data_IF_527825195616
#
_entry.id   IF_527825195616
#
_cell.length_a   1.000
_cell.length_b   1.000
_cell.length_c   1.000
_cell.angle_alpha   90.00
_cell.angle_beta   90.00
_cell.angle_gamma   90.00
#
_symmetry.space_group_name_H-M   'P 1'
#
loop_
_entity.id
_entity.type
_entity.pdbx_description
1 polymer ?
#
# COMPACT_ATOMS: atom_id res chain seq x y z
N UNK A 1 65.39 -60.71 -37.87
CA UNK A 1 65.70 -59.44 -37.12
C UNK A 1 64.54 -58.34 -37.03
N UNK A 2 64.13 -57.88 -37.69
CA UNK A 2 63.82 -57.34 -38.07
C UNK A 2 62.39 -56.89 -37.73
N UNK A 3 61.54 -58.30 -37.81
CA UNK A 3 60.40 -58.84 -37.96
C UNK A 3 59.59 -58.56 -36.32
N UNK A 4 60.94 -58.86 -35.64
CA UNK A 4 60.61 -59.36 -34.41
C UNK A 4 60.90 -57.57 -33.39
N UNK A 5 61.35 -57.16 -33.91
CA UNK A 5 61.39 -55.76 -33.38
C UNK A 5 60.21 -54.63 -33.23
N UNK A 6 59.63 -55.16 -34.76
CA UNK A 6 58.60 -54.23 -35.02
C UNK A 6 57.42 -54.93 -34.30
N UNK A 7 56.77 -55.97 -33.92
CA UNK A 7 55.99 -56.32 -32.93
C UNK A 7 56.06 -55.97 -31.58
N UNK A 8 57.83 -55.95 -31.08
CA UNK A 8 57.96 -55.27 -29.79
C UNK A 8 57.02 -53.77 -29.51
N UNK A 9 57.50 -52.97 -30.74
CA UNK A 9 57.65 -51.56 -30.68
C UNK A 9 56.11 -51.43 -30.97
N UNK A 10 55.14 -51.86 -31.43
CA UNK A 10 53.79 -52.10 -31.61
C UNK A 10 52.96 -52.34 -30.35
N UNK A 11 53.76 -53.53 -29.79
CA UNK A 11 53.29 -54.07 -28.09
C UNK A 11 53.51 -52.97 -27.31
N UNK A 12 54.69 -52.25 -27.64
CA UNK A 12 55.09 -51.26 -26.45
C UNK A 12 54.39 -49.60 -26.51
N UNK A 13 53.60 -49.50 -28.26
CA UNK A 13 52.92 -48.09 -28.31
C UNK A 13 51.62 -48.97 -27.83
N UNK A 14 50.78 -49.83 -28.26
CA UNK A 14 49.58 -50.40 -27.41
C UNK A 14 49.14 -50.41 -25.94
N UNK A 15 50.58 -50.78 -25.25
CA UNK A 15 50.57 -50.42 -23.97
C UNK A 15 50.57 -48.92 -23.59
N UNK A 16 51.23 -48.31 -23.87
CA UNK A 16 51.88 -47.09 -24.12
C UNK A 16 50.26 -46.19 -24.09
N UNK A 17 49.66 -46.63 -25.56
CA UNK A 17 47.81 -45.86 -25.49
C UNK A 17 47.12 -46.57 -24.46
N UNK A 18 46.91 -47.62 -24.25
CA UNK A 18 46.03 -48.06 -23.27
C UNK A 18 46.62 -47.59 -21.88
N UNK A 19 47.54 -47.22 -21.68
CA UNK A 19 47.97 -46.51 -19.92
C UNK A 19 47.63 -45.11 -20.17
N UNK A 20 48.15 -44.51 -21.77
CA UNK A 20 46.92 -43.00 -21.70
C UNK A 20 45.42 -43.01 -22.08
N UNK A 21 45.09 -44.16 -22.22
CA UNK A 21 43.29 -44.03 -22.67
C UNK A 21 42.68 -44.20 -20.81
N UNK A 22 43.70 -45.09 -20.21
CA UNK A 22 42.95 -46.11 -18.89
C UNK A 22 43.55 -44.96 -17.68
N UNK A 23 45.10 -44.66 -17.95
CA UNK A 23 45.57 -43.46 -16.75
C UNK A 23 45.91 -42.24 -16.87
N UNK A 24 45.04 -41.56 -18.03
CA UNK A 24 44.80 -40.28 -18.87
C UNK A 24 44.09 -39.80 -17.35
N UNK A 25 43.47 -38.80 -16.65
CA UNK A 25 43.02 -38.65 -15.75
C UNK A 25 41.23 -38.08 -16.04
N UNK A 26 40.81 -38.55 -15.67
CA UNK A 26 39.57 -38.04 -15.39
C UNK A 26 39.70 -36.57 -15.04
N UNK A 27 38.80 -35.38 -15.35
CA UNK A 27 39.35 -33.90 -14.94
C UNK A 27 39.73 -34.25 -13.25
N UNK A 28 40.58 -33.59 -13.48
CA UNK A 28 41.84 -33.43 -12.06
C UNK A 28 41.29 -32.09 -11.02
N UNK A 29 40.11 -31.56 -11.72
CA UNK A 29 39.12 -30.88 -10.81
C UNK A 29 38.28 -31.53 -10.15
N UNK A 30 37.47 -31.37 -9.70
CA UNK A 30 36.66 -32.36 -9.05
C UNK A 30 35.57 -31.32 -8.95
N UNK A 31 34.18 -31.38 -8.98
CA UNK A 31 33.12 -30.81 -8.66
C UNK A 31 32.35 -31.03 -8.05
N UNK A 32 31.76 -30.22 -7.36
CA UNK A 32 30.35 -30.85 -6.17
C UNK A 32 29.55 -31.71 -7.39
N UNK A 33 28.43 -32.46 -6.44
CA UNK A 33 27.61 -33.38 -7.11
C UNK A 33 26.29 -32.19 -7.75
N UNK A 34 26.17 -31.18 -7.44
CA UNK A 34 25.18 -30.32 -7.50
C UNK A 34 26.12 -28.56 -7.96
N UNK A 35 25.53 -28.68 -9.03
CA UNK A 35 26.42 -27.41 -9.55
C UNK A 35 24.83 -26.51 -9.66
N UNK A 36 24.09 -25.67 -8.48
CA UNK A 36 23.10 -25.35 -8.88
C UNK A 36 23.36 -23.96 -8.06
N UNK A 37 23.27 -22.78 -8.29
CA UNK A 37 23.17 -21.32 -7.48
C UNK A 37 21.70 -20.78 -8.31
N UNK A 38 21.79 -20.44 -6.48
CA UNK A 38 20.00 -19.69 -6.13
C UNK A 38 20.58 -18.19 -6.89
N UNK A 39 18.82 -17.84 -7.28
CA UNK A 39 18.93 -16.36 -8.17
C UNK A 39 19.15 -15.28 -7.82
N UNK A 40 19.88 -13.98 -7.77
CA UNK A 40 20.39 -12.95 -7.51
C UNK A 40 20.89 -13.39 -5.69
N UNK A 41 22.02 -14.95 -5.59
CA UNK A 41 22.73 -15.31 -4.88
C UNK A 41 24.29 -14.71 -5.20
N UNK A 42 25.41 -14.67 -3.92
CA UNK A 42 27.10 -14.12 -3.93
C UNK A 42 27.35 -15.29 -4.30
N UNK A 43 27.23 -16.25 -5.33
CA UNK A 43 27.65 -17.43 -5.24
C UNK A 43 29.02 -17.12 -5.72
N UNK A 44 29.87 -18.23 -5.64
CA UNK A 44 31.37 -17.97 -6.41
C UNK A 44 31.90 -19.19 -6.66
N UNK A 45 32.94 -19.35 -7.77
CA UNK A 45 33.42 -20.90 -8.47
C UNK A 45 33.77 -21.64 -7.62
N UNK A 46 34.34 -21.16 -6.17
CA UNK A 46 35.01 -22.17 -5.35
C UNK A 46 33.68 -22.73 -4.60
N UNK A 47 32.76 -22.56 -4.82
CA UNK A 47 31.52 -23.46 -4.01
C UNK A 47 31.45 -24.55 -4.63
N UNK A 48 31.67 -24.53 -5.78
CA UNK A 48 31.77 -25.69 -6.53
C UNK A 48 32.37 -26.84 -6.72
N UNK A 49 33.80 -26.15 -6.63
CA UNK A 49 34.92 -27.08 -7.06
C UNK A 49 35.60 -27.84 -5.02
N UNK A 50 35.13 -29.04 -5.66
CA UNK A 50 35.87 -29.57 -4.08
C UNK A 50 37.18 -30.35 -4.24
N UNK A 51 37.51 -30.12 -5.23
CA UNK A 51 39.04 -30.66 -5.29
C UNK A 51 39.92 -30.33 -6.27
N UNK A 52 41.00 -29.70 -6.16
CA UNK A 52 41.97 -29.15 -7.59
C UNK A 52 43.15 -30.49 -7.19
N UNK A 53 42.95 -31.57 -7.69
CA UNK A 53 43.96 -33.03 -7.39
C UNK A 53 45.89 -32.27 -8.02
N UNK A 54 46.47 -32.68 -6.88
CA UNK A 54 47.90 -31.86 -7.27
C UNK A 54 48.03 -31.00 -7.63
N UNK A 55 46.91 -29.66 -7.54
CA UNK A 55 47.11 -28.50 -7.74
C UNK A 55 46.21 -27.18 -6.83
N UNK A 56 45.83 -26.23 -7.25
CA UNK A 56 44.87 -25.05 -6.56
C UNK A 56 43.88 -24.38 -7.08
N UNK A 57 43.00 -23.71 -6.53
CA UNK A 57 42.34 -22.84 -7.68
C UNK A 57 43.64 -21.53 -7.66
N UNK A 58 43.68 -20.94 -8.81
CA UNK A 58 44.25 -19.42 -8.77
C UNK A 58 43.73 -18.29 -8.08
N UNK A 59 42.66 -18.39 -8.40
CA UNK A 59 42.04 -17.01 -8.38
C UNK A 59 40.28 -17.52 -8.28
N UNK A 60 39.81 -16.88 -7.39
CA UNK A 60 38.36 -17.53 -7.23
C UNK A 60 37.29 -16.51 -8.19
N UNK A 61 36.37 -17.10 -8.95
CA UNK A 61 35.82 -16.04 -9.45
C UNK A 61 33.86 -15.92 -9.57
N UNK A 62 33.66 -14.55 -9.11
CA UNK A 62 31.79 -14.32 -9.24
C UNK A 62 31.20 -15.15 -9.99
N UNK A 63 29.95 -15.75 -9.86
CA UNK A 63 28.94 -16.09 -11.01
C UNK A 63 28.13 -15.13 -11.09
N UNK A 64 27.67 -14.95 -12.10
CA UNK A 64 26.44 -13.96 -12.65
C UNK A 64 25.22 -15.04 -12.29
N UNK A 65 24.42 -14.55 -11.01
CA UNK A 65 23.63 -15.26 -10.76
C UNK A 65 22.01 -14.21 -11.21
N UNK A 66 22.08 -12.84 -11.50
CA UNK A 66 21.25 -12.17 -11.87
C UNK A 66 20.26 -12.87 -12.85
N UNK A 67 20.76 -13.84 -13.94
CA UNK A 67 19.73 -14.26 -14.69
C UNK A 67 20.00 -15.97 -14.52
N UNK A 68 18.39 -16.57 -14.58
CA UNK A 68 18.09 -18.12 -14.44
C UNK A 68 18.43 -18.58 -15.60
N UNK A 69 19.62 -19.83 -15.42
CA UNK A 69 20.10 -20.36 -17.09
C UNK A 69 21.03 -21.35 -17.02
N UNK A 70 21.85 -21.56 -17.79
CA UNK A 70 23.56 -22.14 -17.47
C UNK A 70 24.35 -21.33 -17.50
N UNK A 71 25.08 -21.09 -16.63
CA UNK A 71 25.86 -20.06 -16.72
C UNK A 71 27.43 -20.62 -17.10
N UNK A 72 28.40 -20.52 -17.86
CA UNK A 72 29.43 -20.76 -18.13
C UNK A 72 30.64 -20.09 -17.43
N UNK A 73 31.16 -20.80 -16.43
CA UNK A 73 32.11 -20.35 -15.27
C UNK A 73 33.48 -20.57 -16.03
N UNK A 74 34.64 -19.48 -15.79
CA UNK A 74 35.85 -20.18 -16.09
C UNK A 74 36.98 -19.55 -15.54
N UNK A 75 36.96 -20.35 -14.31
CA UNK A 75 38.29 -20.32 -13.45
C UNK A 75 40.10 -21.29 -13.89
N UNK A 76 41.21 -20.01 -13.12
CA UNK A 76 42.19 -20.93 -13.43
C UNK A 76 42.49 -21.83 -12.73
N UNK A 77 43.19 -22.91 -12.90
CA UNK A 77 44.17 -23.49 -11.86
C UNK A 77 45.14 -23.98 -12.10
N UNK A 78 46.39 -24.16 -11.15
CA UNK A 78 47.40 -24.38 -11.38
C UNK A 78 47.85 -25.86 -10.95
N UNK A 79 47.86 -27.01 -11.97
CA UNK A 79 48.14 -27.89 -11.51
C UNK A 79 49.65 -28.25 -11.80
N UNK A 80 50.63 -29.00 -10.59
CA UNK A 80 52.08 -28.65 -10.61
C UNK A 80 52.96 -27.82 -11.84
N UNK A 81 52.56 -26.59 -11.11
CA UNK A 81 52.95 -25.22 -11.91
C UNK A 81 52.49 -24.98 -13.52
N UNK A 82 51.63 -25.33 -13.84
CA UNK A 82 50.91 -24.93 -14.97
C UNK A 82 49.03 -24.77 -15.15
N UNK A 83 49.60 -23.23 -15.17
CA UNK A 83 48.23 -22.80 -15.11
C UNK A 83 47.29 -22.69 -16.28
N UNK A 84 46.09 -23.08 -15.94
CA UNK A 84 44.66 -23.51 -16.94
C UNK A 84 43.91 -23.39 -17.13
N UNK A 85 42.55 -22.84 -17.68
CA UNK A 85 41.50 -22.71 -17.54
C UNK A 85 40.56 -23.78 -17.23
N UNK A 86 39.95 -24.02 -16.46
CA UNK A 86 38.99 -24.84 -16.14
C UNK A 86 37.34 -24.26 -16.63
N UNK A 87 36.62 -25.18 -17.50
CA UNK A 87 35.53 -24.87 -17.66
C UNK A 87 34.27 -25.13 -16.95
N UNK A 88 33.37 -24.99 -16.54
CA UNK A 88 32.06 -25.70 -15.88
C UNK A 88 30.80 -24.92 -15.83
N UNK A 89 29.53 -25.19 -15.94
CA UNK A 89 28.50 -24.91 -16.26
C UNK A 89 27.66 -24.65 -14.38
N UNK A 90 27.64 -23.82 -13.98
CA UNK A 90 26.21 -23.92 -13.05
C UNK A 90 24.81 -22.95 -13.65
N UNK A 91 23.86 -24.17 -12.97
CA UNK A 91 22.54 -23.93 -13.38
C UNK A 91 22.10 -22.71 -11.96
N UNK A 92 22.08 -21.48 -12.54
CA UNK A 92 20.78 -20.55 -12.08
C UNK A 92 19.35 -20.43 -11.82
N UNK A 93 19.17 -21.33 -10.79
CA UNK A 93 17.24 -20.97 -10.49
C UNK A 93 16.83 -20.79 -9.77
N UNK A 94 15.57 -19.92 -9.54
CA UNK A 94 15.15 -19.55 -8.42
C UNK A 94 14.51 -20.62 -7.88
N UNK A 95 14.62 -21.03 -6.82
CA UNK A 95 13.77 -21.84 -6.25
C UNK A 95 13.18 -21.30 -4.73
N UNK A 96 13.66 -20.62 -4.04
CA UNK A 96 13.11 -19.68 -3.24
C UNK A 96 11.37 -19.46 -3.32
N UNK A 97 10.88 -19.63 -2.50
CA UNK A 97 9.46 -19.19 -2.54
C UNK A 97 9.37 -17.78 -2.00
N UNK A 98 7.99 -16.98 -2.54
CA UNK A 98 7.76 -15.75 -2.43
C UNK A 98 7.36 -15.49 -0.41
N UNK A 99 7.84 -14.57 0.31
CA UNK A 99 7.73 -13.91 1.60
C UNK A 99 6.53 -13.18 1.58
N UNK A 100 5.60 -13.40 2.00
CA UNK A 100 4.16 -12.96 2.37
C UNK A 100 4.63 -12.11 3.98
N UNK A 101 4.50 -10.98 3.77
CA UNK A 101 4.40 -9.99 4.74
C UNK A 101 2.93 -9.41 5.45
N UNK A 102 2.14 -9.79 6.21
CA UNK A 102 1.11 -9.62 6.84
C UNK A 102 0.76 -9.54 8.37
N UNK A 103 0.30 -8.42 8.78
CA UNK A 103 -0.46 -9.02 10.00
C UNK A 103 -1.07 -9.99 10.19
N UNK A 104 -1.30 -10.09 11.72
CA UNK A 104 -1.94 -11.69 11.87
C UNK A 104 -3.79 -11.66 11.42
N UNK A 105 -4.05 -10.16 11.49
CA UNK A 105 -5.42 -9.94 12.06
C UNK A 105 -5.66 -8.51 11.46
N UNK A 106 -6.28 -8.25 10.20
CA UNK A 106 -6.93 -7.12 9.35
C UNK A 106 -8.24 -6.47 10.06
N UNK A 107 -8.54 -5.79 10.74
CA UNK A 107 -9.61 -5.07 10.57
C UNK A 107 -10.36 -3.68 9.33
N UNK A 108 -11.39 -4.48 9.14
CA UNK A 108 -11.94 -3.68 8.26
C UNK A 108 -13.72 -2.83 8.23
N UNK A 109 -14.13 -2.44 8.35
CA UNK A 109 -15.26 -1.60 8.05
C UNK A 109 -16.34 -2.07 8.08
N UNK A 110 -17.70 -2.26 8.51
CA UNK A 110 -18.80 -3.10 8.38
C UNK A 110 -19.24 -2.05 7.01
N UNK A 111 -19.78 -2.94 5.82
CA UNK A 111 -20.47 -2.25 5.01
C UNK A 111 -19.02 -2.27 3.71
N UNK A 112 -18.03 -2.35 3.54
CA UNK A 112 -17.42 -1.91 3.33
C UNK A 112 -16.12 -3.15 2.25
N UNK A 113 -15.51 -3.50 1.50
CA UNK A 113 -15.00 -3.83 0.63
C UNK A 113 -13.74 -3.93 1.35
N UNK A 114 -12.97 -4.78 1.71
CA UNK A 114 -11.85 -5.01 2.54
C UNK A 114 -10.48 -4.90 1.22
N UNK A 115 -9.60 -4.04 0.75
CA UNK A 115 -8.39 -4.51 0.23
C UNK A 115 -7.28 -4.29 0.79
N UNK A 116 -7.18 -6.03 0.36
CA UNK A 116 -5.92 -6.84 1.25
C UNK A 116 -4.99 -6.71 0.25
N UNK A 117 -5.05 -6.31 -1.03
CA UNK A 117 -4.06 -6.16 -2.10
C UNK A 117 -2.73 -5.09 -1.77
N UNK A 118 -3.35 -3.54 -0.57
CA UNK A 118 -2.76 -2.71 -0.17
C UNK A 118 -2.43 -2.71 0.53
N UNK A 119 -2.69 -3.62 1.77
CA UNK A 119 -1.93 -3.75 2.89
C UNK A 119 -1.07 -5.22 3.30
N UNK A 120 -1.32 -6.12 2.11
CA UNK A 120 -0.55 -7.27 2.20
C UNK A 120 0.77 -7.34 0.97
N UNK A 121 2.07 -7.22 1.66
CA UNK A 121 3.24 -7.26 0.67
C UNK A 121 3.77 -8.33 0.40
N UNK A 122 4.01 -8.29 -0.55
CA UNK A 122 4.55 -10.07 -0.70
C UNK A 122 5.88 -9.47 -1.81
N UNK A 123 7.12 -9.90 -1.33
CA UNK A 123 8.84 -10.21 -1.77
C UNK A 123 9.30 -11.24 -2.16
N UNK A 124 9.95 -10.94 -3.61
CA UNK A 124 11.14 -12.79 -3.18
C UNK A 124 12.45 -11.99 -3.73
N UNK A 125 13.28 -12.79 -3.74
CA UNK A 125 14.93 -12.60 -4.17
C UNK A 125 14.50 -12.66 -6.08
N UNK A 126 13.42 -12.97 -6.59
CA UNK A 126 13.51 -12.59 -8.02
C UNK A 126 12.96 -11.23 -8.17
N UNK A 127 13.07 -10.11 -9.04
CA UNK A 127 12.74 -8.77 -9.43
C UNK A 127 11.28 -9.30 -10.40
N UNK A 128 10.62 -10.57 -10.33
CA UNK A 128 9.50 -10.99 -11.30
C UNK A 128 8.17 -10.74 -10.75
N UNK A 129 7.39 -10.28 -11.50
CA UNK A 129 6.10 -10.22 -10.79
C UNK A 129 5.41 -11.61 -10.51
N UNK A 130 4.73 -11.72 -9.34
CA UNK A 130 4.66 -12.28 -8.28
C UNK A 130 2.95 -12.27 -8.43
N UNK A 131 2.18 -13.83 -8.54
CA UNK A 131 1.02 -13.37 -8.43
C UNK A 131 0.19 -13.88 -7.26
N UNK A 132 -0.75 -13.08 -6.91
CA UNK A 132 -1.15 -13.33 -5.30
C UNK A 132 -2.56 -13.64 -5.82
N UNK A 133 -3.36 -14.64 -4.66
CA UNK A 133 -4.72 -14.93 -5.02
C UNK A 133 -5.11 -15.25 -3.12
N UNK A 134 -6.26 -14.72 -3.25
CA UNK A 134 -6.59 -15.16 -1.68
C UNK A 134 -8.03 -16.21 -1.91
N UNK A 135 -8.46 -16.94 -1.32
CA UNK A 135 -9.17 -17.83 -1.32
C UNK A 135 -9.90 -17.54 0.73
N UNK A 136 -11.03 -17.92 0.66
CA UNK A 136 -11.94 -17.28 1.60
C UNK A 136 -13.26 -16.20 1.03
N UNK A 137 -14.39 -16.69 1.82
CA UNK A 137 -15.32 -15.93 2.15
C UNK A 137 -15.44 -15.01 3.25
N UNK A 138 -15.27 -13.92 2.96
CA UNK A 138 -15.84 -12.64 3.97
C UNK A 138 -16.72 -12.02 3.36
N UNK A 139 -18.12 -11.86 4.27
CA UNK A 139 -19.57 -11.26 4.37
C UNK A 139 -18.84 -9.92 4.97
N UNK A 140 -18.76 -8.68 3.88
CA UNK A 140 -19.02 -7.46 4.42
C UNK A 140 -19.67 -7.00 5.41
N UNK A 141 -20.71 -7.55 5.16
CA UNK A 141 -21.91 -7.12 5.76
C UNK A 141 -22.27 -7.39 7.08
N UNK A 142 -21.68 -8.08 8.01
CA UNK A 142 -21.61 -8.69 9.08
C UNK A 142 -20.54 -8.83 10.07
N UNK A 143 -20.09 -8.37 10.97
CA UNK A 143 -19.28 -8.10 12.04
C UNK A 143 -18.61 -9.36 12.01
N UNK A 144 -17.58 -9.86 12.22
CA UNK A 144 -16.99 -11.12 12.80
C UNK A 144 -15.57 -11.03 12.05
N UNK A 145 -15.11 -12.29 12.85
CA UNK A 145 -13.65 -13.07 12.21
C UNK A 145 -14.10 -13.89 11.17
N UNK A 146 -13.25 -13.62 9.99
CA UNK A 146 -13.00 -14.59 8.83
C UNK A 146 -11.88 -14.68 8.49
N UNK A 147 -11.89 -16.14 8.00
CA UNK A 147 -10.22 -16.96 7.63
C UNK A 147 -10.22 -16.57 6.16
N UNK A 148 -9.37 -16.02 5.88
CA UNK A 148 -8.76 -16.06 4.10
C UNK A 148 -7.24 -16.30 4.27
N UNK A 149 -7.28 -17.26 3.30
CA UNK A 149 -5.87 -17.83 3.03
C UNK A 149 -5.28 -16.88 1.72
N UNK A 150 -4.05 -16.49 1.92
CA UNK A 150 -3.16 -15.23 1.20
C UNK A 150 -2.30 -16.87 0.52
N UNK A 151 -1.95 -16.72 -0.98
CA UNK A 151 -1.29 -17.52 -1.86
C UNK A 151 -0.40 -16.76 -2.72
N UNK A 152 0.64 -16.92 -2.35
CA UNK A 152 1.84 -15.84 -3.87
C UNK A 152 2.41 -17.25 -3.78
N UNK A 153 2.99 -17.25 -5.86
CA UNK A 153 3.34 -17.73 -6.51
C UNK A 153 4.42 -16.99 -7.56
N UNK A 154 5.61 -17.30 -7.65
CA UNK A 154 6.45 -16.67 -8.65
C UNK A 154 6.45 -17.20 -9.68
N UNK A 155 6.93 -16.79 -10.72
CA UNK A 155 6.73 -16.91 -11.71
C UNK A 155 8.01 -18.56 -12.28
N UNK A 156 8.80 -19.22 -11.37
CA UNK A 156 9.31 -20.08 -11.17
C UNK A 156 8.28 -21.51 -10.95
N UNK A 157 7.44 -21.16 -10.54
CA UNK A 157 6.69 -22.13 -9.44
C UNK A 157 6.36 -21.88 -8.41
N UNK A 158 7.30 -21.05 -7.77
CA UNK A 158 7.37 -21.62 -6.04
C UNK A 158 6.33 -20.88 -5.21
N UNK A 159 5.72 -20.96 -4.43
CA UNK A 159 4.90 -21.26 -3.47
C UNK A 159 4.43 -20.86 -1.97
N UNK A 160 4.16 -19.87 -1.57
CA UNK A 160 4.11 -19.57 -0.20
C UNK A 160 2.48 -19.31 -0.46
N UNK A 161 1.73 -19.91 1.35
CA UNK A 161 0.85 -19.69 1.48
C UNK A 161 0.45 -19.08 3.07
N UNK A 162 -0.39 -18.35 3.71
CA UNK A 162 -0.67 -17.65 5.00
C UNK A 162 -1.54 -17.35 5.20
N UNK A 163 -2.57 -17.89 6.54
CA UNK A 163 -3.83 -17.27 7.03
C UNK A 163 -3.80 -16.02 7.44
N UNK A 164 -4.42 -15.40 7.15
CA UNK A 164 -4.83 -14.12 7.67
C UNK A 164 -6.54 -13.88 8.29
N UNK A 165 -6.57 -13.73 8.94
CA UNK A 165 -8.25 -13.21 9.74
C UNK A 165 -8.58 -11.60 9.76
N UNK A 166 -9.61 -11.51 8.85
CA UNK A 166 -10.07 -10.04 8.29
C UNK A 166 -11.42 -10.24 9.47
N UNK A 167 -11.17 -9.24 10.45
CA UNK A 167 -12.31 -8.47 11.36
C UNK A 167 -12.84 -7.23 10.95
N UNK A 168 -14.23 -7.88 10.75
CA UNK A 168 -14.93 -7.20 10.25
C UNK A 168 -15.61 -5.95 11.27
N UNK A 169 -15.46 -4.89 11.17
CA UNK A 169 -15.91 -4.17 12.30
C UNK A 169 -16.77 -2.89 12.46
N UNK A 170 -18.27 -3.04 13.36
CA UNK A 170 -18.76 -2.01 13.48
C UNK A 170 -18.00 -0.96 13.98
N UNK A 171 -17.70 0.24 13.97
CA UNK A 171 -17.22 1.11 14.44
C UNK A 171 -18.20 1.85 15.32
N UNK A 172 -19.59 1.84 15.36
CA UNK A 172 -20.12 2.68 15.94
C UNK A 172 -21.03 1.97 17.29
N UNK A 173 -20.18 0.33 17.26
CA UNK A 173 -20.62 -0.40 18.48
C UNK A 173 -18.89 -0.48 19.08
N UNK A 174 -17.98 -0.01 18.74
CA UNK A 174 -16.63 -0.18 19.09
C UNK A 174 -16.16 1.12 20.08
N UNK A 175 -16.24 1.07 21.30
CA UNK A 175 -15.40 2.06 21.91
C UNK A 175 -14.44 1.59 22.20
N UNK A 176 -13.69 0.69 21.79
CA UNK A 176 -11.63 0.63 22.14
C UNK A 176 -10.89 1.23 20.86
N UNK A 177 -10.01 1.70 21.17
CA UNK A 177 -8.93 2.30 20.40
C UNK A 177 -8.56 0.87 19.06
N UNK A 178 -9.16 1.39 17.74
CA UNK A 178 -8.49 0.36 16.95
C UNK A 178 -8.59 1.40 15.65
N UNK A 179 -7.69 0.11 15.34
CA UNK A 179 -6.58 0.26 13.47
C UNK A 179 -7.55 -0.14 12.78
N UNK A 180 -7.51 0.06 11.86
CA UNK A 180 -8.36 -0.26 10.71
C UNK A 180 -7.75 -0.38 9.36
N UNK A 181 -8.12 -1.08 8.35
CA UNK A 181 -8.15 -0.31 6.70
C UNK A 181 -9.48 -0.09 6.02
N UNK A 182 -9.13 0.83 5.26
CA UNK A 182 -10.65 1.21 4.16
C UNK A 182 -10.48 0.89 2.92
N UNK A 183 -12.03 0.84 2.19
CA UNK A 183 -11.59 0.42 1.30
C UNK A 183 -11.18 0.96 -0.19
N UNK A 184 -10.19 2.16 0.24
CA UNK A 184 -9.13 2.01 -1.12
C UNK A 184 -7.82 1.96 -0.43
N UNK A 185 -8.01 1.13 0.71
CA UNK A 185 -6.45 0.69 1.55
C UNK A 185 -5.72 1.80 1.85
N UNK A 186 -6.39 3.03 2.67
CA UNK A 186 -5.89 3.48 3.75
C UNK A 186 -5.86 3.01 4.87
N UNK A 187 -4.36 3.83 6.27
CA UNK A 187 -4.53 2.99 7.21
C UNK A 187 -5.70 3.87 8.04
N UNK A 188 -6.31 3.33 8.78
CA UNK A 188 -7.58 4.61 9.46
C UNK A 188 -6.99 4.16 11.48
N UNK A 189 -7.30 5.23 12.17
CA UNK A 189 -7.46 4.65 13.28
C UNK A 189 -9.02 5.31 14.58
N UNK A 190 -9.02 4.99 15.45
CA UNK A 190 -9.96 5.73 16.38
C UNK A 190 -8.91 5.44 17.24
N UNK A 191 -9.04 6.62 18.19
CA UNK A 191 -8.59 6.68 19.62
C UNK A 191 -9.09 7.29 20.43
N UNK A 192 -9.78 7.00 21.45
CA UNK A 192 -10.69 8.10 22.39
C UNK A 192 -12.07 8.99 21.69
N UNK A 193 -12.49 8.00 21.18
CA UNK A 193 -13.47 7.84 19.96
C UNK A 193 -13.41 8.95 18.60
N UNK A 194 -12.06 9.52 18.76
CA UNK A 194 -11.55 10.36 17.53
C UNK A 194 -11.61 9.17 16.41
N UNK A 195 -12.32 9.28 15.07
CA UNK A 195 -11.13 8.96 14.00
C UNK A 195 -10.22 9.39 13.09
N UNK A 196 -9.07 9.29 12.78
CA UNK A 196 -8.35 9.45 11.36
C UNK A 196 -8.48 8.41 10.15
N UNK A 197 -8.16 8.98 9.22
CA UNK A 197 -8.20 8.42 8.19
C UNK A 197 -6.47 8.68 7.70
N UNK A 198 -5.83 7.90 7.54
CA UNK A 198 -4.10 8.60 6.85
C UNK A 198 -4.17 10.19 7.63
N UNK A 199 -4.15 9.92 8.94
CA UNK A 199 -4.04 11.55 9.71
C UNK A 199 -5.08 12.38 9.60
N UNK A 200 -5.99 12.35 8.72
CA UNK A 200 -7.35 13.13 8.42
C UNK A 200 -8.38 13.19 9.28
N UNK A 201 -8.81 14.02 10.28
CA UNK A 201 -9.52 13.89 11.16
C UNK A 201 -10.60 13.72 10.43
N UNK A 202 -11.36 12.62 10.87
CA UNK A 202 -13.12 12.43 9.61
C UNK A 202 -14.82 12.79 10.85
N UNK A 203 -15.10 13.46 10.75
CA UNK A 203 -16.16 13.19 11.63
C UNK A 203 -17.36 13.64 10.42
N UNK A 204 -18.56 12.33 9.95
CA UNK A 204 -19.53 12.53 9.35
C UNK A 204 -20.67 11.24 10.15
N UNK A 205 -21.70 10.74 9.22
CA UNK A 205 -22.69 10.22 9.39
C UNK A 205 -22.24 8.96 10.19
N UNK A 206 -21.27 7.95 9.75
CA UNK A 206 -20.64 6.79 10.74
C UNK A 206 -19.27 7.34 11.64
N UNK A 207 -18.67 8.73 11.63
CA UNK A 207 -17.36 8.98 12.32
C UNK A 207 -18.00 9.76 13.43
N UNK A 208 -18.61 9.49 14.29
CA UNK A 208 -19.04 10.08 15.91
C UNK A 208 -17.86 11.07 16.70
N UNK A 209 -18.03 12.09 16.98
CA UNK A 209 -16.66 12.73 17.95
C UNK A 209 -17.72 12.88 19.04
N UNK A 210 -16.41 12.75 20.32
CA UNK A 210 -16.82 12.78 21.81
C UNK A 210 -17.74 13.99 22.01
N UNK A 211 -18.74 13.91 23.10
CA UNK A 211 -19.76 14.94 23.50
C UNK A 211 -18.66 16.42 24.34
N UNK A 212 -17.56 15.76 24.87
CA UNK A 212 -16.16 16.69 25.40
C UNK A 212 -15.72 17.30 24.52
N UNK A 213 -15.39 16.92 23.18
CA UNK A 213 -14.53 17.45 22.35
C UNK A 213 -15.03 18.31 21.45
N UNK A 214 -13.76 19.08 21.40
CA UNK A 214 -13.84 20.52 20.71
C UNK A 214 -12.60 21.46 20.71
N UNK A 215 -12.64 22.38 19.93
CA UNK A 215 -10.81 23.52 20.11
C UNK A 215 -11.39 24.77 20.87
N UNK A 216 -13.28 24.91 20.44
CA UNK A 216 -13.80 26.27 21.00
C UNK A 216 -13.52 27.19 20.08
N UNK A 217 -13.13 26.99 18.59
CA UNK A 217 -12.92 27.86 17.65
C UNK A 217 -12.28 27.26 16.27
N UNK A 218 -12.01 28.00 15.28
CA UNK A 218 -10.89 27.46 14.40
C UNK A 218 -10.23 27.09 14.68
N UNK A 219 -9.14 25.67 14.85
CA UNK A 219 -7.99 25.78 14.74
C UNK A 219 -6.61 26.65 14.15
N UNK A 220 -5.76 26.62 14.85
CA UNK A 220 -4.68 27.86 14.11
C UNK A 220 -4.55 27.37 12.80
N UNK A 221 -4.62 26.10 12.49
CA UNK A 221 -3.92 25.86 10.84
C UNK A 221 -4.99 26.11 10.26
N UNK A 222 -6.21 26.07 10.22
CA UNK A 222 -7.88 26.43 9.75
C UNK A 222 -7.54 27.79 9.32
N UNK A 223 -7.43 28.72 10.70
CA UNK A 223 -7.55 29.67 10.57
C UNK A 223 -6.04 30.82 9.88
N UNK A 224 -5.44 30.22 10.07
CA UNK A 224 -3.97 30.78 8.91
C UNK A 224 -4.44 30.69 7.91
N UNK A 225 -4.97 29.15 7.05
CA UNK A 225 -5.42 28.99 6.18
C UNK A 225 -6.68 29.76 5.45
N UNK A 226 -7.70 30.36 6.32
CA UNK A 226 -8.80 31.24 5.75
C UNK A 226 -8.17 32.79 6.17
N UNK A 227 -6.84 32.84 6.96
CA UNK A 227 -6.73 34.54 6.30
C UNK A 227 -5.98 34.51 4.66
N UNK A 228 -5.39 33.36 4.80
CA UNK A 228 -4.25 32.95 3.08
C UNK A 228 -5.68 33.76 1.85
N UNK A 229 -6.64 32.57 2.38
CA UNK A 229 -7.78 32.48 1.61
C UNK A 229 -8.48 34.07 1.31
N UNK A 230 -8.91 34.34 2.50
CA UNK A 230 -9.67 35.79 2.30
C UNK A 230 -8.94 36.87 1.79
N UNK A 231 -7.28 37.05 2.28
CA UNK A 231 -6.29 38.20 1.52
C UNK A 231 -6.28 37.90 -0.10
N UNK A 232 -6.62 36.95 -0.56
CA UNK A 232 -6.61 36.32 -2.00
C UNK A 232 -7.99 36.70 -2.81
N UNK A 233 -8.71 36.25 -2.06
CA UNK A 233 -10.15 36.56 -2.37
C UNK A 233 -10.40 38.00 -3.02
N UNK A 234 -9.82 38.64 -1.75
CA UNK A 234 -10.06 40.46 -2.02
C UNK A 234 -8.92 40.90 -2.96
N UNK A 235 -7.83 40.22 -3.26
CA UNK A 235 -6.99 40.89 -4.41
C UNK A 235 -7.81 40.39 -5.89
N UNK A 236 -8.62 39.79 -5.87
CA UNK A 236 -8.91 39.22 -6.85
C UNK A 236 -10.57 39.57 -7.13
N UNK A 237 -10.70 40.80 -5.98
CA UNK A 237 -11.99 41.39 -6.30
C UNK A 237 -13.25 40.89 -5.25
N UNK A 238 -13.28 39.80 -4.30
CA UNK A 238 -14.25 38.97 -3.95
C UNK A 238 -13.79 39.76 -2.49
N UNK A 239 -15.31 39.67 -2.00
CA UNK A 239 -15.89 39.82 -0.14
C UNK A 239 -16.26 38.62 0.02
N UNK A 240 -15.03 37.75 1.28
CA UNK A 240 -15.74 36.45 1.81
C UNK A 240 -15.80 36.57 2.75
N UNK A 241 -16.83 36.25 3.82
CA UNK A 241 -16.85 35.96 5.19
C UNK A 241 -17.23 35.07 5.99
N UNK A 242 -16.71 34.57 7.01
CA UNK A 242 -17.31 33.44 8.00
C UNK A 242 -18.45 33.93 8.45
N UNK A 243 -19.82 33.21 8.12
CA UNK A 243 -21.20 32.91 8.71
C UNK A 243 -21.31 32.79 10.11
N UNK A 244 -20.28 31.11 9.73
CA UNK A 244 -20.79 30.17 11.28
C UNK A 244 -19.28 29.25 10.98
N UNK A 245 -18.69 29.01 12.13
CA UNK A 245 -17.68 28.20 12.50
C UNK A 245 -17.30 27.24 13.13
N UNK A 246 -16.68 27.25 14.18
CA UNK A 246 -16.40 26.04 15.81
C UNK A 246 -18.28 26.24 15.88
N UNK A 247 -18.99 24.93 16.13
CA UNK A 247 -19.87 25.01 16.95
C UNK A 247 -19.63 23.86 18.12
N UNK A 248 -20.39 23.70 19.19
CA UNK A 248 -19.81 22.70 19.85
C UNK A 248 -21.06 21.53 20.11
N UNK A 249 -20.60 20.26 20.58
CA UNK A 249 -21.87 19.19 20.51
C UNK A 249 -23.07 19.72 21.17
N UNK A 250 -23.31 20.52 22.16
CA UNK A 250 -24.72 21.02 22.97
C UNK A 250 -25.52 22.16 21.85
N UNK A 251 -24.53 22.89 21.11
CA UNK A 251 -24.99 23.85 20.32
C UNK A 251 -25.62 23.11 18.79
N UNK A 252 -24.73 22.11 18.89
CA UNK A 252 -25.14 21.02 17.53
C UNK A 252 -26.64 19.98 17.88
N UNK A 253 -26.58 19.96 19.08
CA UNK A 253 -27.77 19.33 20.02
C UNK A 253 -28.75 19.63 19.86
N UNK A 254 -28.88 21.01 20.22
CA UNK A 254 -30.18 22.12 20.47
C UNK A 254 -30.68 22.10 18.63
N UNK A 255 -29.31 22.77 18.06
CA UNK A 255 -29.98 23.02 16.67
C UNK A 255 -30.72 22.01 15.74
N UNK A 256 -29.61 20.39 16.03
CA UNK A 256 -30.67 19.05 15.28
C UNK A 256 -31.82 19.16 15.88
N UNK A 257 -32.05 19.04 17.19
CA UNK A 257 -33.69 19.10 17.86
C UNK A 257 -34.86 20.22 17.17
N UNK A 258 -34.52 21.30 17.40
CA UNK A 258 -34.97 22.10 16.21
C UNK A 258 -35.31 21.92 14.83
N UNK A 259 -34.28 21.38 13.77
CA UNK A 259 -35.08 21.18 12.66
C UNK A 259 -36.01 20.19 12.44
N UNK A 260 -35.17 18.98 13.73
CA UNK A 260 -36.31 17.41 14.12
C UNK A 260 -37.89 18.38 13.88
N UNK A 261 -37.72 19.70 14.97
CA UNK A 261 -39.53 19.93 15.45
C UNK A 261 -40.36 21.29 14.21
N UNK A 262 -39.06 21.52 13.32
CA UNK A 262 -39.40 22.10 12.20
C UNK A 262 -39.95 21.36 10.92
N UNK A 263 -39.02 20.33 10.67
CA UNK A 263 -38.89 20.17 9.07
C UNK A 263 -38.91 18.28 9.38
N UNK A 264 -38.84 17.72 10.36
CA UNK A 264 -39.13 16.00 11.25
C UNK A 264 -37.77 15.28 10.58
N UNK A 265 -37.45 14.36 11.19
CA UNK A 265 -36.43 13.80 11.23
C UNK A 265 -35.75 13.29 9.86
N UNK A 266 -36.56 12.93 9.08
CA UNK A 266 -36.00 12.69 7.71
C UNK A 266 -35.24 13.73 7.18
N UNK A 267 -35.93 14.91 6.87
CA UNK A 267 -35.20 16.05 6.62
C UNK A 267 -34.04 16.42 7.49
N UNK A 268 -33.92 16.36 8.65
CA UNK A 268 -33.20 17.14 9.34
C UNK A 268 -31.74 15.88 9.55
N UNK A 269 -31.98 15.04 9.18
CA UNK A 269 -30.79 14.03 8.82
C UNK A 269 -29.95 14.26 7.67
N UNK A 270 -30.45 15.14 6.65
CA UNK A 270 -29.86 15.23 5.49
C UNK A 270 -29.63 16.88 5.12
N UNK A 271 -30.42 17.73 5.91
CA UNK A 271 -30.01 19.24 6.00
C UNK A 271 -29.35 19.60 7.22
N UNK A 272 -29.11 18.80 7.96
CA UNK A 272 -28.47 18.58 9.51
C UNK A 272 -27.69 17.80 10.24
N UNK A 273 -26.63 17.87 11.19
CA UNK A 273 -26.13 16.77 11.58
C UNK A 273 -26.49 16.25 13.22
N UNK A 274 -26.85 15.24 13.27
CA UNK A 274 -26.85 14.48 14.62
C UNK A 274 -25.81 15.08 15.63
N UNK A 275 -25.70 15.42 17.08
CA UNK A 275 -24.35 15.99 17.83
C UNK A 275 -23.45 14.91 17.45
N UNK A 276 -22.25 15.18 17.43
CA UNK A 276 -20.92 14.54 17.32
C UNK A 276 -20.91 14.35 15.62
N UNK A 277 -22.15 14.41 14.97
CA UNK A 277 -21.00 14.16 13.55
C UNK A 277 -21.70 15.25 12.93
N UNK A 278 -21.70 16.32 13.37
CA UNK A 278 -20.97 17.83 12.17
C UNK A 278 -19.53 18.39 12.43
N UNK A 279 -19.36 18.78 11.51
CA UNK A 279 -17.78 18.72 11.10
C UNK A 279 -17.26 20.03 11.42
N UNK A 280 -18.30 20.77 11.87
CA UNK A 280 -17.73 22.03 12.48
C UNK A 280 -17.13 22.07 13.89
N UNK A 281 -17.79 20.78 14.63
CA UNK A 281 -17.26 20.39 15.95
C UNK A 281 -15.66 20.31 15.92
N UNK A 282 -15.63 19.92 14.61
CA UNK A 282 -13.84 19.75 14.30
C UNK A 282 -13.20 21.59 14.73
N UNK A 283 -13.64 22.43 14.42
CA UNK A 283 -12.95 23.46 13.97
C UNK A 283 -12.07 23.47 13.04
N UNK A 284 -12.48 22.92 12.15
CA UNK A 284 -11.92 23.08 10.69
C UNK A 284 -12.72 23.10 9.25
N UNK A 285 -14.57 23.33 10.07
CA UNK A 285 -15.45 23.77 8.78
C UNK A 285 -15.67 25.21 8.81
N UNK A 286 -16.42 25.53 8.19
CA UNK A 286 -16.54 27.48 7.88
C UNK A 286 -17.62 27.21 6.82
N UNK A 287 -18.85 27.89 7.33
CA UNK A 287 -19.63 28.56 6.43
C UNK A 287 -19.46 29.94 5.99
N UNK A 288 -19.70 30.28 4.65
CA UNK A 288 -18.72 31.51 4.05
C UNK A 288 -20.15 32.07 3.65
N UNK A 289 -20.02 33.34 3.51
CA UNK A 289 -21.72 34.77 3.31
C UNK A 289 -22.87 34.07 3.09
N UNK A 290 -23.25 32.93 2.69
CA UNK A 290 -24.82 32.85 2.61
C UNK A 290 -24.88 31.33 2.38
N UNK A 291 -25.90 30.99 3.49
CA UNK A 291 -26.27 29.74 4.00
C UNK A 291 -27.69 29.15 2.35
N UNK A 292 -27.40 29.30 1.51
CA UNK A 292 -28.20 29.27 0.40
C UNK A 292 -27.65 28.39 -1.04
N UNK A 293 -28.37 27.62 -1.55
CA UNK A 293 -28.02 27.06 -2.97
C UNK A 293 -27.32 28.16 -3.74
N UNK A 294 -28.29 29.11 -4.00
CA UNK A 294 -27.82 30.22 -4.98
C UNK A 294 -26.76 31.03 -4.56
N UNK A 295 -25.83 30.60 -3.34
CA UNK A 295 -24.74 31.29 -3.12
C UNK A 295 -23.63 30.26 -4.08
N UNK A 296 -23.73 29.13 -4.81
CA UNK A 296 -22.84 29.16 -5.88
C UNK A 296 -23.24 29.83 -6.85
N UNK A 297 -23.65 30.28 -7.46
CA UNK A 297 -23.78 31.47 -8.67
C UNK A 297 -23.57 32.70 -8.65
N UNK A 298 -22.89 32.90 -7.46
CA UNK A 298 -22.70 34.55 -6.75
C UNK A 298 -20.68 34.46 -7.42
N UNK A 299 -20.23 35.49 -7.62
CA UNK A 299 -19.14 35.73 -8.06
C UNK A 299 -18.40 35.31 -6.98
N UNK A 300 -18.49 35.21 -5.70
CA UNK A 300 -17.83 34.72 -4.46
C UNK A 300 -18.31 33.19 -4.65
N UNK A 301 -19.38 32.73 -4.50
CA UNK A 301 -19.40 31.16 -4.73
C UNK A 301 -18.30 30.18 -5.56
N UNK A 302 -18.69 30.85 -7.08
CA UNK A 302 -17.71 30.37 -8.27
C UNK A 302 -15.84 30.70 -8.00
N UNK A 303 -15.56 31.59 -7.30
CA UNK A 303 -14.21 32.38 -6.98
C UNK A 303 -13.64 31.14 -6.07
N UNK A 304 -14.76 30.71 -5.09
CA UNK A 304 -14.45 29.70 -3.31
C UNK A 304 -14.36 28.42 -4.36
N UNK A 305 -14.87 27.88 -5.21
CA UNK A 305 -15.36 26.50 -5.79
C UNK A 305 -13.94 26.67 -6.88
N UNK A 306 -13.35 27.18 -7.13
CA UNK A 306 -12.51 27.04 -8.28
C UNK A 306 -11.15 27.63 -7.49
N UNK A 307 -10.91 27.84 -6.29
CA UNK A 307 -9.71 28.53 -5.37
C UNK A 307 -9.38 27.89 -3.79
N UNK A 308 -10.64 27.45 -3.80
CA UNK A 308 -10.31 27.23 -2.13
C UNK A 308 -9.18 25.80 -1.80
N UNK A 309 -9.08 25.44 -2.82
CA UNK A 309 -8.28 23.93 -2.46
C UNK A 309 -6.36 24.99 -2.45
N UNK A 310 -6.25 25.68 -3.11
CA UNK A 310 -4.90 26.47 -3.02
C UNK A 310 -4.63 26.55 -1.61
N UNK A 311 -5.62 27.09 -0.73
CA UNK A 311 -5.81 27.50 0.48
C UNK A 311 -5.52 26.17 1.48
N UNK A 312 -5.91 24.55 0.86
CA UNK A 312 -6.47 23.49 1.82
C UNK A 312 -7.70 23.44 2.00
N UNK A 313 -8.58 24.09 1.42
CA UNK A 313 -9.97 24.30 1.75
C UNK A 313 -10.86 23.71 0.93
N UNK A 314 -12.07 22.65 0.86
CA UNK A 314 -12.72 21.53 -0.04
C UNK A 314 -13.92 22.01 -0.15
N UNK A 315 -14.94 22.09 -1.13
CA UNK A 315 -15.99 22.03 -0.64
C UNK A 315 -16.69 20.59 -0.28
N UNK A 316 -17.60 20.79 0.91
CA UNK A 316 -17.36 19.54 1.37
C UNK A 316 -18.51 18.62 1.00
N UNK A 317 -19.48 18.95 0.62
CA UNK A 317 -20.92 18.68 0.33
C UNK A 317 -21.03 18.82 -0.92
N UNK A 318 -20.89 18.34 -2.26
CA UNK A 318 -20.92 18.61 -3.63
C UNK A 318 -22.31 18.36 -4.23
N UNK A 319 -22.65 18.79 -5.53
CA UNK A 319 -24.37 18.69 -5.86
C UNK A 319 -24.30 17.06 -6.41
N UNK A 320 -23.58 16.67 -6.96
CA UNK A 320 -23.19 15.07 -7.13
C UNK A 320 -22.71 14.11 -5.92
N UNK A 321 -22.36 14.77 -4.98
CA UNK A 321 -21.78 13.99 -3.67
C UNK A 321 -22.81 13.57 -2.48
N UNK A 322 -24.45 13.84 -2.87
CA UNK A 322 -25.27 14.18 -1.78
C UNK A 322 -25.26 12.46 -1.19
N UNK A 323 -25.86 11.36 -2.13
CA UNK A 323 -25.93 10.03 -2.16
C UNK A 323 -24.43 9.71 -1.07
N UNK A 324 -22.94 9.92 -1.23
CA UNK A 324 -21.89 9.54 -0.82
C UNK A 324 -21.91 10.23 0.64
N UNK A 325 -21.87 11.23 0.65
CA UNK A 325 -22.01 11.81 1.97
C UNK A 325 -22.74 12.23 2.91
N UNK A 326 -24.20 11.81 2.28
CA UNK A 326 -24.94 11.96 3.19
C UNK A 326 -26.13 13.11 3.41
N UNK A 327 -24.96 14.42 3.20
CA UNK A 327 -25.70 15.82 3.21
C UNK A 327 -26.18 16.46 1.81
N UNK A 328 -27.38 17.54 2.06
CA UNK A 328 -27.68 17.92 1.01
C UNK A 328 -26.52 18.83 0.33
N UNK A 329 -26.29 19.53 -0.90
CA UNK A 329 -25.35 20.44 -1.60
C UNK A 329 -25.84 21.64 -1.05
N UNK A 330 -24.39 21.97 -0.10
CA UNK A 330 -24.15 23.18 0.32
C UNK A 330 -22.70 23.96 -0.39
N UNK A 331 -22.91 24.63 -0.84
CA UNK A 331 -22.18 25.51 -1.74
C UNK A 331 -21.08 26.80 -0.79
N UNK A 332 -21.82 26.67 0.86
CA UNK A 332 -21.07 27.79 1.63
C UNK A 332 -20.16 27.10 2.61
N UNK A 333 -19.91 25.49 2.62
CA UNK A 333 -19.44 24.55 3.77
C UNK A 333 -18.16 24.43 3.03
N UNK A 334 -17.12 24.88 3.97
CA UNK A 334 -16.09 24.40 3.44
C UNK A 334 -15.29 23.85 4.49
N UNK A 335 -14.51 23.00 3.90
CA UNK A 335 -13.83 22.14 5.39
C UNK A 335 -12.70 22.21 5.02
N UNK A 336 -11.30 22.96 5.50
CA UNK A 336 -9.97 22.62 6.22
C UNK A 336 -9.14 21.10 5.92
N UNK A 337 -8.52 20.52 5.01
CA UNK A 337 -7.82 19.10 4.89
C UNK A 337 -6.53 19.32 4.79
N UNK A 338 -6.03 20.82 4.43
CA UNK A 338 -4.43 20.94 3.84
C UNK A 338 -4.23 21.22 2.28
N UNK A 339 -3.44 22.02 2.27
CA UNK A 339 -3.13 22.17 0.55
C UNK A 339 -2.60 20.89 0.18
N UNK A 340 -2.47 19.78 0.02
CA UNK A 340 -2.17 18.44 -0.27
C UNK A 340 -3.18 17.79 -0.77
N UNK A 341 -4.23 17.49 0.34
CA UNK A 341 -5.33 16.67 0.16
C UNK A 341 -6.54 17.50 -0.33
N UNK A 342 -6.28 18.58 -0.10
CA UNK A 342 -7.53 19.54 -0.93
C UNK A 342 -7.27 19.33 -2.42
N UNK A 343 -5.92 19.73 -2.84
CA UNK A 343 -5.53 19.57 -4.04
C UNK A 343 -5.50 18.06 -4.71
N UNK A 344 -5.76 17.35 -4.18
CA UNK A 344 -5.77 15.74 -5.00
C UNK A 344 -7.79 15.61 -4.64
N UNK A 345 -8.23 16.05 -3.47
CA UNK A 345 -9.74 16.36 -3.80
C UNK A 345 -10.77 17.07 -4.47
N UNK A 346 -9.38 17.65 -5.30
CA UNK A 346 -10.21 19.40 -6.39
C UNK A 346 -10.53 18.58 -7.87
N UNK A 347 -9.38 18.02 -8.94
CA UNK A 347 -9.36 16.90 -9.06
C UNK A 347 -10.16 17.72 -10.53
N UNK A 348 -8.98 18.70 -10.90
CA UNK A 348 -9.41 19.36 -12.13
C UNK A 348 -10.52 20.49 -11.94
N UNK A 349 -11.56 20.53 -10.67
CA UNK A 349 -12.50 21.41 -10.54
C UNK A 349 -14.11 20.22 -10.52
N UNK A 350 -13.48 18.93 -10.57
CA UNK A 350 -14.60 17.83 -10.49
C UNK A 350 -14.46 17.34 -9.43
N UNK A 351 -14.72 17.84 -7.83
CA UNK A 351 -14.69 17.92 -6.61
C UNK A 351 -15.30 15.98 -6.19
N UNK A 352 -13.84 15.42 -5.77
CA UNK A 352 -13.90 14.18 -4.94
C UNK A 352 -14.78 14.07 -3.73
N UNK A 353 -15.62 13.54 -3.10
CA UNK A 353 -15.94 13.22 -1.82
C UNK A 353 -14.75 12.83 -1.06
N UNK A 354 -14.43 13.53 0.42
CA UNK A 354 -13.41 12.66 1.19
C UNK A 354 -13.47 11.13 1.65
N UNK A 355 -15.16 11.05 1.42
CA UNK A 355 -15.59 9.73 1.47
C UNK A 355 -15.19 8.45 0.44
N UNK A 356 -15.26 8.90 -0.51
CA UNK A 356 -14.75 8.07 -2.19
C UNK A 356 -13.19 8.58 -2.09
N UNK A 357 -12.35 9.31 -1.49
CA UNK A 357 -11.28 9.00 -1.39
C UNK A 357 -10.69 8.90 -0.77
N UNK A 358 -11.69 8.68 0.49
CA UNK A 358 -10.68 7.59 1.37
C UNK A 358 -11.17 5.73 1.36
N UNK A 359 -12.34 6.29 1.02
CA UNK A 359 -13.13 4.55 0.80
C UNK A 359 -13.17 4.30 2.32
N UNK A 360 -14.45 5.30 2.58
CA UNK A 360 -15.25 5.44 4.06
C UNK A 360 -16.62 5.75 4.07
N UNK A 361 -17.39 5.16 4.64
CA UNK A 361 -18.83 5.41 5.00
C UNK A 361 -18.94 6.39 5.24
N UNK A 362 -20.06 6.90 5.15
CA UNK A 362 -20.86 8.04 5.85
C UNK A 362 -22.51 7.33 5.91
N UNK A 363 -22.69 7.02 7.04
CA UNK A 363 -23.92 6.44 7.24
C UNK A 363 -24.54 6.50 8.43
N UNK A 364 -25.56 6.97 9.26
CA UNK A 364 -26.18 6.99 10.73
C UNK A 364 -26.09 5.12 11.18
N UNK A 365 -26.01 4.72 12.42
CA UNK A 365 -26.38 3.44 12.66
C UNK A 365 -27.54 3.26 12.49
N UNK A 366 -28.18 2.04 12.31
CA UNK A 366 -29.87 1.86 12.34
C UNK A 366 -30.25 1.85 13.56
N UNK A 367 -31.06 2.52 13.95
CA UNK A 367 -31.57 2.41 15.49
C UNK A 367 -32.04 1.25 15.60
#
# INVERSE_FOLDING_TARGET
MKKKLIFILVIAIIGSIAYLVFFWPKSRVVLSDDLHAELNSKAKASDYIEEVKKGSLVEDADIDTSKTGKVEVTVYVDILGKIRPYKFKVKVSDTLAPEIQTPESINCLLGQPCELSKVIRVTDNSNEKIKINFKGKVDSEKPGLYDVECSAEDQSGNKSNKNIQINIIDINKNNDDISFVTSNGFSGERKGGITKVNGTLIANKTFTLPSGYGPGGLTGKAAAAWSEMEKAARKDGMSITVVSGYRSYDTQKWLYNKYVEEDGKKEADTSSARPGHSEHQTGLAIDINSVEEKFENTPEGKWLNNNAYKYGWILRYTKDGQEVTGYIFEPWHYRYVGKKLAQELYNNGDWITVEDYFGIPSKYAVE
#
